data_IF_186407934798
#
_entry.id   IF_186407934798
#
_cell.length_a   1.000
_cell.length_b   1.000
_cell.length_c   1.000
_cell.angle_alpha   90.00
_cell.angle_beta   90.00
_cell.angle_gamma   90.00
#
_symmetry.space_group_name_H-M   'P 1'
#
loop_
_entity.id
_entity.type
_entity.pdbx_description
1 polymer ?
#
# COMPACT_ATOMS: atom_id res chain seq x y z
N UNK A 1 -25.30 17.40 21.46
CA UNK A 1 -24.57 15.74 20.60
C UNK A 1 -24.68 15.66 22.66
N UNK A 2 -24.57 14.29 22.29
CA UNK A 2 -24.60 13.67 23.77
C UNK A 2 -22.20 13.19 22.99
N UNK A 3 -21.62 13.24 23.89
CA UNK A 3 -20.01 12.88 23.93
C UNK A 3 -19.89 11.91 23.06
N UNK A 4 -20.91 10.72 23.34
CA UNK A 4 -20.81 9.49 22.47
C UNK A 4 -20.49 9.41 20.97
N UNK A 5 -22.11 10.37 20.40
CA UNK A 5 -21.93 11.24 18.78
C UNK A 5 -20.57 11.51 18.51
N UNK A 6 -19.95 12.74 19.23
CA UNK A 6 -18.29 13.11 19.61
C UNK A 6 -17.25 11.92 19.15
N UNK A 7 -17.53 11.03 19.80
CA UNK A 7 -16.65 9.93 19.30
C UNK A 7 -16.64 9.35 18.11
N UNK A 8 -18.25 9.30 17.86
CA UNK A 8 -18.76 7.94 16.12
C UNK A 8 -17.95 9.03 15.23
N UNK A 9 -18.59 10.60 15.58
CA UNK A 9 -18.03 11.75 14.39
C UNK A 9 -16.51 11.58 14.05
N UNK A 10 -16.28 11.45 15.26
CA UNK A 10 -14.19 11.46 15.46
C UNK A 10 -13.64 10.51 14.67
N UNK A 11 -14.01 9.23 15.11
CA UNK A 11 -14.03 7.80 14.71
C UNK A 11 -14.16 7.78 13.13
N UNK A 12 -15.24 8.29 12.45
CA UNK A 12 -15.67 8.55 10.68
C UNK A 12 -14.77 9.36 10.69
N UNK A 13 -14.46 10.81 10.78
CA UNK A 13 -13.72 11.48 10.30
C UNK A 13 -12.08 10.48 10.40
N UNK A 14 -11.07 9.92 11.02
CA UNK A 14 -10.57 9.31 11.14
C UNK A 14 -10.63 8.00 10.24
N UNK A 15 -11.46 7.44 9.90
CA UNK A 15 -11.71 6.79 8.33
C UNK A 15 -11.70 7.30 7.41
N UNK A 16 -12.49 8.27 7.40
CA UNK A 16 -12.51 9.02 6.14
C UNK A 16 -11.05 9.75 5.33
N UNK A 17 -9.86 10.26 6.19
CA UNK A 17 -8.91 10.80 6.46
C UNK A 17 -8.00 9.95 5.65
N UNK A 18 -8.57 8.45 6.09
CA UNK A 18 -7.43 6.96 6.08
C UNK A 18 -7.76 6.96 4.10
N UNK A 19 -9.21 7.22 3.78
CA UNK A 19 -9.29 7.13 2.48
C UNK A 19 -8.60 8.29 1.68
N UNK A 20 -8.57 9.44 2.61
CA UNK A 20 -7.88 10.45 1.54
C UNK A 20 -6.55 10.20 1.85
N UNK A 21 -6.16 9.69 2.83
CA UNK A 21 -4.85 10.04 2.95
C UNK A 21 -3.63 9.38 1.42
N UNK A 22 -2.71 10.63 0.75
CA UNK A 22 -2.13 10.26 0.24
C UNK A 22 -1.67 8.95 -0.29
N UNK A 23 -1.51 8.53 -1.63
CA UNK A 23 -0.13 7.68 -1.75
C UNK A 23 1.03 8.10 -2.32
N UNK A 24 1.92 7.26 -1.80
CA UNK A 24 2.90 7.69 -2.27
C UNK A 24 3.78 6.63 -2.80
N UNK A 25 3.96 7.36 -4.29
CA UNK A 25 4.70 6.74 -5.44
C UNK A 25 6.31 6.40 -4.93
N UNK A 26 6.78 5.11 -5.02
CA UNK A 26 8.01 4.30 -5.03
C UNK A 26 8.78 4.32 -6.21
N UNK A 27 9.36 4.93 -6.36
CA UNK A 27 10.25 4.95 -7.90
C UNK A 27 11.54 4.80 -7.91
N UNK A 28 12.15 3.40 -8.74
CA UNK A 28 13.51 2.92 -8.46
C UNK A 28 13.84 2.35 -10.02
N UNK A 29 15.23 2.42 -9.90
CA UNK A 29 15.77 1.87 -10.98
C UNK A 29 16.65 1.21 -11.12
N UNK A 30 16.42 -0.08 -11.66
CA UNK A 30 17.73 -1.17 -11.78
C UNK A 30 18.03 -1.58 -13.23
N UNK A 31 19.99 -1.91 -13.11
CA UNK A 31 20.41 -2.15 -14.67
C UNK A 31 20.85 -3.81 -13.87
N UNK A 32 20.97 -4.09 -15.15
CA UNK A 32 21.73 -5.51 -15.44
C UNK A 32 22.80 -5.69 -14.10
N UNK A 33 21.97 -7.12 -13.38
CA UNK A 33 23.12 -7.32 -12.20
C UNK A 33 21.93 -6.87 -11.23
N UNK A 34 21.63 -5.68 -10.97
CA UNK A 34 21.38 -5.04 -9.81
C UNK A 34 19.99 -5.75 -9.24
N UNK A 35 19.60 -5.87 -7.80
CA UNK A 35 19.25 -6.40 -7.02
C UNK A 35 18.50 -5.61 -5.52
N UNK A 36 17.42 -5.25 -5.60
CA UNK A 36 17.02 -4.52 -4.27
C UNK A 36 15.33 -4.71 -4.06
N UNK A 37 14.95 -3.99 -2.80
CA UNK A 37 13.47 -4.07 -2.88
C UNK A 37 13.25 -2.42 -3.02
N UNK A 38 11.84 -2.49 -3.96
CA UNK A 38 10.66 -1.20 -3.85
C UNK A 38 9.58 -1.48 -2.99
N UNK A 39 9.18 -0.97 -1.99
CA UNK A 39 8.06 -1.42 -1.10
C UNK A 39 8.36 -2.76 -0.97
N UNK A 40 6.86 -3.35 -1.09
CA UNK A 40 7.01 -5.00 -0.87
C UNK A 40 7.00 -6.04 -1.78
N UNK A 41 8.19 -5.31 -2.54
CA UNK A 41 8.22 -6.19 -4.11
C UNK A 41 9.49 -6.31 -4.43
N UNK A 42 10.26 -7.65 -4.26
CA UNK A 42 11.89 -7.66 -4.30
C UNK A 42 12.25 -8.09 -6.00
N UNK A 43 12.67 -6.95 -6.39
CA UNK A 43 13.15 -6.72 -8.28
C UNK A 43 14.81 -7.42 -8.11
N UNK A 44 14.80 -7.84 -9.50
CA UNK A 44 15.69 -8.66 -9.70
C UNK A 44 16.12 -8.53 -11.22
N UNK A 45 17.34 -7.67 -11.84
CA UNK A 45 17.60 -7.73 -13.47
C UNK A 45 18.74 -8.98 -13.64
N UNK A 46 18.53 -9.67 -14.53
CA UNK A 46 19.70 -10.90 -14.41
C UNK A 46 19.24 -11.30 -16.08
N UNK A 47 20.10 -11.49 -16.66
CA UNK A 47 20.65 -11.07 -17.91
C UNK A 47 19.47 -10.49 -19.11
N UNK A 48 19.11 -9.50 -18.64
CA UNK A 48 18.36 -8.53 -19.17
C UNK A 48 16.69 -8.57 -18.91
N UNK A 49 16.75 -9.51 -17.79
CA UNK A 49 15.56 -9.73 -17.31
C UNK A 49 14.80 -9.17 -16.24
N UNK A 50 13.96 -8.06 -15.77
CA UNK A 50 13.32 -7.90 -14.81
C UNK A 50 12.38 -8.58 -14.52
N UNK A 51 12.87 -8.94 -13.02
CA UNK A 51 11.94 -9.77 -12.65
C UNK A 51 11.29 -9.17 -11.03
N UNK A 52 10.41 -9.32 -11.01
CA UNK A 52 9.52 -8.74 -9.75
C UNK A 52 8.04 -9.74 -8.90
N UNK A 53 8.83 -9.65 -7.63
CA UNK A 53 8.47 -11.21 -6.78
C UNK A 53 8.15 -10.33 -5.69
N UNK A 54 6.65 -10.78 -5.04
CA UNK A 54 6.88 -10.06 -3.82
C UNK A 54 5.92 -12.00 -3.07
N UNK A 55 6.08 -11.77 -1.67
CA UNK A 55 6.35 -13.55 -0.87
C UNK A 55 6.51 -14.63 -1.67
N UNK A 56 7.57 -14.38 -2.16
CA UNK A 56 8.34 -15.55 -3.19
C UNK A 56 7.78 -15.88 -4.10
N UNK A 57 6.67 -15.40 -4.52
CA UNK A 57 6.46 -15.31 -5.97
C UNK A 57 6.25 -14.26 -6.90
N UNK A 58 6.79 -14.66 -7.82
CA UNK A 58 6.64 -13.96 -9.39
C UNK A 58 5.32 -13.44 -9.65
N UNK A 59 5.41 -12.14 -9.63
CA UNK A 59 4.38 -11.25 -9.73
C UNK A 59 4.33 -10.89 -11.27
N UNK A 60 5.63 -10.59 -11.85
CA UNK A 60 5.96 -9.56 -12.62
C UNK A 60 7.69 -9.94 -13.73
N UNK A 61 7.36 -10.12 -14.91
CA UNK A 61 8.55 -10.44 -15.62
C UNK A 61 8.23 -10.07 -16.38
N UNK A 62 9.91 -9.40 -17.72
CA UNK A 62 9.75 -8.56 -18.44
C UNK A 62 11.21 -8.37 -19.24
N UNK A 63 11.23 -8.10 -20.17
CA UNK A 63 12.62 -8.73 -21.18
C UNK A 63 12.85 -7.14 -22.22
N UNK A 64 13.03 -6.00 -21.57
CA UNK A 64 13.24 -4.94 -22.56
C UNK A 64 11.60 -4.02 -22.25
N UNK A 65 11.01 -4.30 -23.51
CA UNK A 65 9.66 -3.81 -23.72
C UNK A 65 8.49 -4.85 -24.02
N UNK A 66 8.94 -6.23 -23.74
CA UNK A 66 8.04 -7.55 -24.00
C UNK A 66 7.80 -7.65 -22.49
N UNK A 67 6.83 -7.80 -22.18
CA UNK A 67 6.22 -8.45 -20.57
C UNK A 67 5.65 -9.84 -20.91
N UNK A 68 6.56 -11.10 -20.60
CA UNK A 68 6.35 -12.18 -20.07
C UNK A 68 5.04 -12.82 -19.21
N UNK A 69 5.97 -12.21 -18.14
CA UNK A 69 4.34 -12.24 -17.24
C UNK A 69 3.31 -11.25 -16.07
N UNK A 70 2.80 -10.71 -16.32
CA UNK A 70 1.72 -10.19 -15.95
C UNK A 70 1.31 -10.56 -15.01
N UNK A 71 1.10 -10.69 -13.55
CA UNK A 71 0.27 -10.92 -12.46
C UNK A 71 -0.05 -9.45 -12.12
N UNK A 72 0.58 -8.84 -11.90
CA UNK A 72 -0.10 -7.25 -10.88
C UNK A 72 0.47 -6.75 -12.01
N UNK A 73 -0.63 -5.17 -12.15
CA UNK A 73 -0.04 -3.88 -12.96
C UNK A 73 0.85 -2.93 -12.63
N UNK A 74 1.96 -3.36 -13.08
CA UNK A 74 2.95 -2.21 -12.90
C UNK A 74 3.88 -1.20 -13.89
N UNK A 75 3.97 -0.02 -13.43
CA UNK A 75 4.28 1.03 -14.41
C UNK A 75 5.95 1.03 -14.58
N UNK A 76 6.39 0.56 -15.77
CA UNK A 76 7.82 0.22 -16.11
C UNK A 76 8.26 1.12 -17.29
N UNK A 77 9.50 1.30 -17.08
CA UNK A 77 9.98 1.82 -18.78
C UNK A 77 11.23 1.17 -18.38
N UNK A 78 12.15 0.86 -19.61
CA UNK A 78 13.44 0.50 -20.01
C UNK A 78 13.84 1.75 -20.82
N UNK A 79 15.32 1.77 -20.08
CA UNK A 79 15.62 3.01 -21.25
C UNK A 79 17.20 2.51 -21.17
N UNK A 80 18.18 2.55 -21.77
CA UNK A 80 19.54 2.34 -22.11
C UNK A 80 19.96 1.28 -20.92
N UNK A 81 19.44 0.00 -21.45
CA UNK A 81 19.99 -1.37 -20.41
C UNK A 81 19.33 -1.41 -18.65
N UNK A 82 18.75 -0.29 -18.52
CA UNK A 82 18.10 -0.09 -17.16
C UNK A 82 16.59 -0.04 -16.98
N UNK A 83 15.80 -0.88 -16.40
CA UNK A 83 14.78 -0.40 -15.93
C UNK A 83 14.07 0.53 -14.82
N UNK A 84 13.48 1.39 -15.18
CA UNK A 84 12.57 2.47 -13.99
C UNK A 84 11.04 1.88 -13.94
N UNK A 85 11.00 1.54 -12.39
CA UNK A 85 9.49 0.89 -11.96
C UNK A 85 9.14 2.05 -10.78
N UNK A 86 7.77 2.11 -11.14
CA UNK A 86 6.81 3.41 -10.46
C UNK A 86 5.88 1.86 -9.34
N UNK A 87 6.07 2.50 -8.26
CA UNK A 87 4.85 1.65 -7.44
C UNK A 87 4.38 2.55 -6.38
N UNK A 88 3.22 2.73 -6.75
CA UNK A 88 1.83 3.53 -5.62
C UNK A 88 1.74 2.34 -4.20
N UNK A 89 1.63 3.00 -3.54
CA UNK A 89 1.85 2.27 -2.45
C UNK A 89 0.72 3.36 -1.21
N UNK A 90 -0.14 2.64 -0.44
CA UNK A 90 -0.35 3.78 0.78
C UNK A 90 0.60 3.81 2.22
N UNK A 91 0.83 4.55 2.38
CA UNK A 91 1.88 4.58 3.67
C UNK A 91 1.46 4.09 4.92
N UNK A 92 1.85 2.55 5.72
CA UNK A 92 1.94 2.44 6.62
C UNK A 92 0.74 2.75 7.54
N UNK A 93 1.66 3.92 7.53
CA UNK A 93 1.42 5.14 8.83
C UNK A 93 -0.35 5.49 8.49
N UNK A 94 -0.93 5.44 7.54
CA UNK A 94 -2.29 5.58 7.18
C UNK A 94 -3.37 4.26 8.20
N UNK A 95 -2.72 3.00 7.97
CA UNK A 95 -3.46 2.28 8.21
C UNK A 95 -3.92 2.72 9.80
N UNK A 96 -2.89 3.15 10.97
CA UNK A 96 -3.24 3.38 12.22
C UNK A 96 -4.76 4.81 11.97
N UNK A 97 -4.89 5.38 11.04
CA UNK A 97 -5.87 6.11 11.17
C UNK A 97 -7.53 5.43 10.79
N UNK A 98 -7.35 4.18 9.72
CA UNK A 98 -8.28 3.24 10.02
C UNK A 98 -8.35 2.61 11.71
N UNK A 99 -7.43 1.89 11.73
CA UNK A 99 -7.92 1.40 13.10
C UNK A 99 -7.85 2.39 14.82
N UNK A 100 -7.33 3.35 14.65
CA UNK A 100 -7.58 3.95 15.55
C UNK A 100 -8.97 4.79 15.36
N UNK A 101 -10.02 5.16 14.26
CA UNK A 101 -11.34 5.45 14.34
C UNK A 101 -12.36 4.19 14.36
N UNK A 102 -11.87 3.12 13.85
CA UNK A 102 -13.07 1.45 14.45
C UNK A 102 -12.62 1.33 16.00
N UNK A 103 -12.08 1.59 16.33
CA UNK A 103 -11.80 1.18 17.79
C UNK A 103 -12.45 2.22 18.79
N UNK A 104 -12.60 4.11 18.23
CA UNK A 104 -13.44 4.92 18.80
C UNK A 104 -14.79 4.59 18.66
N UNK A 105 -15.41 4.28 17.36
CA UNK A 105 -16.62 4.36 16.83
C UNK A 105 -16.75 2.41 17.82
N UNK A 106 -15.89 1.68 18.07
CA UNK A 106 -16.79 0.24 18.70
C UNK A 106 -16.75 0.45 20.12
N UNK A 107 -15.73 1.12 20.81
CA UNK A 107 -15.96 2.46 22.63
C UNK A 107 -17.15 2.81 22.34
N UNK A 108 -17.36 3.57 21.32
CA UNK A 108 -18.92 4.40 21.96
C UNK A 108 -19.74 3.58 21.72
N UNK A 109 -19.86 2.59 20.88
CA UNK A 109 -20.94 1.79 20.90
C UNK A 109 -21.29 0.72 21.91
N UNK A 110 -20.10 0.54 22.04
CA UNK A 110 -20.02 -0.35 23.30
C UNK A 110 -20.66 0.68 24.80
N UNK A 111 -20.11 1.52 24.76
CA UNK A 111 -20.33 2.46 26.18
C UNK A 111 -22.24 2.45 25.82
N UNK A 112 -23.27 2.89 24.67
CA UNK A 112 -24.13 3.50 24.71
C UNK A 112 -24.66 1.72 24.98
N UNK A 113 -24.17 0.68 24.34
CA UNK A 113 -25.16 -0.68 24.43
C UNK A 113 -24.86 -1.06 26.15
N UNK A 114 -24.10 -1.08 26.46
CA UNK A 114 -23.73 -1.89 27.91
C UNK A 114 -23.74 -0.87 29.38
N UNK A 115 -23.39 0.25 29.10
CA UNK A 115 -22.93 0.82 29.93
C UNK A 115 -23.73 2.12 30.44
N UNK A 116 -24.43 3.13 29.36
CA UNK A 116 -25.42 3.63 29.69
C UNK A 116 -27.00 3.18 29.69
N UNK A 117 -27.39 2.08 29.56
CA UNK A 117 -28.87 2.10 29.58
C UNK A 117 -29.01 1.04 31.07
N UNK A 118 -27.67 0.98 31.94
CA UNK A 118 -27.78 -0.17 32.90
C UNK A 118 -27.09 0.93 34.19
#
# INVERSE_FOLDING_TARGET
MEKEEYLIILGVLLIVGFFLFPSENLSGMFCDGDRGTLGDYYISVQNGFLMVSSNSQELFVARGRNVILKKIELDYSFSNGCYTLNVRRKPEEALYLFILGVVLIGMAFYYLAFLKYR
#
